data_IF_413008842598
#
_entry.id   IF_413008842598
#
_cell.length_a   1.000
_cell.length_b   1.000
_cell.length_c   1.000
_cell.angle_alpha   90.00
_cell.angle_beta   90.00
_cell.angle_gamma   90.00
#
_symmetry.space_group_name_H-M   'P 1'
#
loop_
_entity.id
_entity.type
_entity.pdbx_description
1 polymer ?
#
# COMPACT_ATOMS: atom_id res chain seq x y z
N UNK A 1 15.02 -1.88 7.54
CA UNK A 1 15.87 -1.65 8.97
C UNK A 1 14.91 -1.47 10.05
N UNK A 2 15.43 -1.87 11.02
CA UNK A 2 14.95 -1.34 11.96
C UNK A 2 15.47 -0.38 12.77
N UNK A 3 14.38 0.35 13.44
CA UNK A 3 14.88 1.42 13.96
C UNK A 3 15.41 0.96 15.39
N UNK A 4 14.29 0.59 16.63
CA UNK A 4 14.74 0.26 17.77
C UNK A 4 14.86 -1.28 17.90
N UNK A 5 15.25 -1.93 18.59
CA UNK A 5 15.07 -3.02 18.76
C UNK A 5 16.17 -3.31 20.46
N UNK A 6 14.94 -3.54 21.31
CA UNK A 6 15.58 -4.32 22.58
C UNK A 6 14.65 -5.54 23.20
N UNK A 7 15.23 -5.81 24.32
CA UNK A 7 14.21 -6.76 24.86
C UNK A 7 12.43 -6.23 25.56
N UNK A 8 11.81 -6.95 26.01
CA UNK A 8 10.62 -6.35 26.69
C UNK A 8 10.87 -5.82 27.97
N UNK A 9 11.83 -6.20 28.77
CA UNK A 9 12.43 -5.58 29.97
C UNK A 9 12.73 -4.42 29.76
N UNK A 10 13.61 -4.09 29.14
CA UNK A 10 15.14 -3.11 28.45
C UNK A 10 13.54 -2.15 27.67
N UNK A 11 13.07 -1.87 27.55
CA UNK A 11 11.45 -1.36 26.97
C UNK A 11 10.79 -0.53 27.96
N UNK A 12 9.92 -1.65 28.64
CA UNK A 12 9.45 -1.23 29.72
C UNK A 12 10.22 0.07 30.40
N UNK A 13 11.76 -0.09 30.94
CA UNK A 13 12.43 0.56 31.39
C UNK A 13 13.03 1.84 30.73
N UNK A 14 12.77 2.31 29.15
CA UNK A 14 13.06 2.98 28.38
C UNK A 14 11.66 4.09 28.91
N UNK A 15 10.63 3.34 28.93
CA UNK A 15 9.23 3.88 28.70
C UNK A 15 8.96 4.52 30.37
N UNK A 16 8.82 3.60 31.07
CA UNK A 16 9.48 4.33 32.24
C UNK A 16 10.05 5.21 32.82
N UNK A 17 11.03 5.18 32.50
CA UNK A 17 12.63 6.69 32.19
C UNK A 17 11.98 7.60 31.70
N UNK A 18 10.85 7.77 30.57
CA UNK A 18 10.47 8.78 30.13
C UNK A 18 11.10 8.84 28.88
N UNK A 19 12.64 8.00 28.55
CA UNK A 19 13.00 8.08 27.36
C UNK A 19 13.22 7.63 25.49
N UNK A 20 11.70 7.04 26.13
CA UNK A 20 11.48 5.99 24.58
C UNK A 20 11.04 6.84 23.88
N UNK A 21 10.42 8.37 23.44
CA UNK A 21 10.83 8.54 22.30
C UNK A 21 11.72 10.13 21.76
N UNK A 22 12.72 9.96 23.07
CA UNK A 22 14.41 10.33 22.35
C UNK A 22 15.07 9.33 22.40
N UNK A 23 15.04 8.22 22.74
CA UNK A 23 15.74 7.12 22.22
C UNK A 23 15.44 6.73 20.52
N UNK A 24 13.60 6.58 20.67
CA UNK A 24 13.27 6.12 19.13
C UNK A 24 14.26 7.62 18.24
N UNK A 25 13.82 9.09 18.50
CA UNK A 25 14.38 9.87 17.47
C UNK A 25 15.50 9.89 17.32
N UNK A 26 16.44 9.40 18.20
CA UNK A 26 18.00 9.68 17.99
C UNK A 26 18.45 8.53 17.25
N UNK A 27 17.47 7.08 16.93
CA UNK A 27 17.74 6.35 16.27
C UNK A 27 17.48 6.62 14.78
N UNK A 28 16.02 7.25 14.75
CA UNK A 28 15.19 7.61 13.13
C UNK A 28 16.59 8.59 12.31
N UNK A 29 16.94 9.71 13.34
CA UNK A 29 18.24 10.37 13.00
C UNK A 29 19.58 9.35 12.33
N UNK A 30 19.85 8.56 13.38
CA UNK A 30 20.94 7.63 13.44
C UNK A 30 21.36 6.65 11.93
N UNK A 31 19.74 5.94 12.11
CA UNK A 31 19.86 4.87 10.91
C UNK A 31 18.96 5.40 9.59
N UNK A 32 18.13 6.50 9.50
CA UNK A 32 17.38 6.66 8.32
C UNK A 32 17.99 8.01 7.88
N UNK A 33 18.91 8.87 8.32
CA UNK A 33 19.40 10.25 8.03
C UNK A 33 18.02 11.05 8.49
N UNK A 34 17.11 10.80 8.96
CA UNK A 34 16.00 11.52 8.65
C UNK A 34 15.49 12.58 10.12
N UNK A 35 15.12 14.12 10.01
CA UNK A 35 14.82 14.90 11.20
C UNK A 35 13.32 14.02 11.81
N UNK A 36 12.82 13.89 12.82
CA UNK A 36 11.56 13.42 13.24
C UNK A 36 10.97 15.02 13.27
N UNK A 37 9.65 15.35 12.90
CA UNK A 37 8.30 16.21 13.38
C UNK A 37 8.09 16.30 14.71
N UNK A 38 7.35 17.21 15.23
CA UNK A 38 7.13 17.15 16.83
C UNK A 38 5.88 15.95 17.15
N UNK A 39 5.07 16.01 15.64
CA UNK A 39 3.73 15.28 15.71
C UNK A 39 4.27 13.83 15.81
N UNK A 40 5.55 13.69 14.95
CA UNK A 40 5.40 12.06 14.88
C UNK A 40 6.27 11.46 16.46
N UNK A 41 7.04 12.72 17.08
CA UNK A 41 7.98 12.30 18.53
C UNK A 41 6.69 12.08 19.33
N UNK A 42 5.18 13.00 19.34
CA UNK A 42 4.46 12.87 20.24
C UNK A 42 3.36 11.29 20.05
N UNK A 43 3.74 11.18 18.72
CA UNK A 43 2.98 9.97 18.81
C UNK A 43 3.40 8.56 18.94
N UNK A 44 4.81 8.68 19.39
CA UNK A 44 5.80 7.73 19.93
C UNK A 44 5.52 7.51 21.48
N UNK A 45 5.75 8.77 22.18
CA UNK A 45 5.74 8.63 24.06
C UNK A 45 4.25 8.40 23.76
N UNK A 46 2.60 9.11 22.84
CA UNK A 46 1.38 8.41 23.29
C UNK A 46 1.43 6.83 22.99
N UNK A 47 1.66 6.37 22.10
CA UNK A 47 1.54 4.71 21.80
C UNK A 47 2.24 3.69 22.22
N UNK A 48 3.26 4.11 23.20
CA UNK A 48 4.45 3.33 24.05
C UNK A 48 3.94 3.02 25.39
N UNK A 49 3.15 4.17 25.15
CA UNK A 49 2.97 3.76 27.48
C UNK A 49 1.42 2.89 27.16
N UNK A 50 0.85 3.28 26.05
CA UNK A 50 0.24 2.13 25.95
C UNK A 50 0.56 0.44 25.48
N UNK A 51 1.64 0.56 24.83
CA UNK A 51 2.32 -0.98 24.74
C UNK A 51 2.67 -1.38 25.78
N UNK A 52 3.72 -0.31 26.79
CA UNK A 52 4.36 -0.64 27.89
C UNK A 52 3.15 -1.30 28.69
N UNK A 53 1.59 -0.79 29.22
CA UNK A 53 0.49 -1.37 29.81
C UNK A 53 0.03 -2.70 29.71
N UNK A 54 0.38 -3.17 28.27
CA UNK A 54 0.01 -4.34 27.59
C UNK A 54 1.11 -5.19 27.90
N UNK A 55 1.98 -4.77 27.97
CA UNK A 55 2.90 -5.65 28.10
C UNK A 55 4.33 -5.63 29.21
N UNK A 56 3.59 -4.75 30.25
CA UNK A 56 3.60 -5.16 31.40
C UNK A 56 3.40 -6.55 32.24
N UNK A 57 2.70 -7.43 31.93
CA UNK A 57 2.36 -8.67 32.45
C UNK A 57 3.63 -9.70 32.41
N UNK A 58 3.97 -10.16 33.51
CA UNK A 58 4.80 -11.24 33.88
C UNK A 58 4.92 -12.34 33.29
N UNK A 59 3.62 -12.61 32.69
CA UNK A 59 2.92 -13.81 31.93
C UNK A 59 3.73 -13.76 30.43
N UNK A 60 3.90 -12.64 29.97
CA UNK A 60 4.50 -12.52 28.78
C UNK A 60 6.00 -12.35 28.91
N UNK A 61 7.12 -13.40 28.37
CA UNK A 61 8.88 -13.39 28.76
C UNK A 61 9.52 -11.96 28.94
N UNK A 62 10.41 -11.93 29.73
CA UNK A 62 10.98 -10.63 29.52
C UNK A 62 12.44 -10.37 28.68
N UNK A 63 12.02 -11.44 28.26
CA UNK A 63 13.40 -11.64 27.16
C UNK A 63 12.48 -11.69 25.55
N UNK A 64 11.38 -11.42 25.99
CA UNK A 64 11.06 -11.27 24.61
C UNK A 64 11.80 -10.29 23.67
N UNK A 65 11.20 -10.31 22.20
CA UNK A 65 12.24 -9.11 21.33
C UNK A 65 10.80 -8.03 20.93
N UNK A 66 11.78 -7.18 21.14
CA UNK A 66 10.58 -5.72 20.95
C UNK A 66 11.23 -5.02 19.74
N UNK A 67 10.64 -4.68 18.74
CA UNK A 67 11.24 -3.45 17.54
C UNK A 67 10.02 -2.62 17.19
N UNK A 68 10.32 -1.63 17.23
CA UNK A 68 9.83 -0.26 16.61
C UNK A 68 10.28 0.41 15.25
N UNK A 69 9.29 1.05 14.22
CA UNK A 69 9.52 1.17 13.54
C UNK A 69 10.22 0.95 12.05
N UNK A 70 9.94 -0.86 12.43
CA UNK A 70 10.47 -1.77 11.16
C UNK A 70 10.53 -1.20 9.67
N UNK A 71 11.09 -0.81 9.29
CA UNK A 71 10.93 -0.62 7.60
C UNK A 71 11.03 -1.63 6.86
N UNK A 72 9.89 -1.93 6.45
CA UNK A 72 9.34 -3.09 5.06
C UNK A 72 10.55 -2.86 4.16
N UNK A 73 11.30 -4.00 3.59
CA UNK A 73 12.19 -3.78 2.23
C UNK A 73 11.25 -2.81 1.46
N UNK A 74 11.79 -2.29 0.63
CA UNK A 74 11.72 -1.99 -0.92
C UNK A 74 10.23 -1.66 -1.15
N UNK A 75 9.44 -1.04 -0.18
CA UNK A 75 8.02 -0.58 0.15
C UNK A 75 8.07 0.41 0.23
N UNK A 76 9.31 1.23 0.97
CA UNK A 76 9.29 2.39 1.61
C UNK A 76 7.85 2.38 2.85
N UNK A 77 7.46 1.57 3.43
CA UNK A 77 6.59 1.65 4.75
C UNK A 77 6.97 1.11 5.66
N UNK A 78 6.46 1.27 6.76
CA UNK A 78 6.99 1.11 8.24
C UNK A 78 5.93 -0.22 9.35
N UNK A 79 6.45 -0.81 9.99
CA UNK A 79 5.99 -1.29 10.90
C UNK A 79 5.57 -0.80 12.12
N UNK A 80 5.04 -0.21 12.53
CA UNK A 80 4.96 0.74 14.19
C UNK A 80 5.52 -0.33 15.04
N UNK A 81 5.25 -1.35 15.72
CA UNK A 81 5.78 -2.19 16.57
C UNK A 81 5.44 -3.96 15.94
N UNK A 82 6.80 -4.27 16.74
CA UNK A 82 6.60 -5.90 16.59
C UNK A 82 7.26 -6.82 17.54
N UNK A 83 6.20 -7.48 18.04
CA UNK A 83 6.74 -8.29 19.67
C UNK A 83 7.28 -9.35 18.86
N UNK A 84 8.59 -10.18 19.19
CA UNK A 84 8.86 -11.33 19.17
C UNK A 84 9.28 -12.62 19.96
N UNK A 85 9.43 -13.62 19.90
CA UNK A 85 9.35 -14.69 21.21
C UNK A 85 8.91 -15.89 20.00
N UNK A 86 8.62 -17.18 21.10
CA UNK A 86 8.39 -18.32 20.74
C UNK A 86 7.44 -18.88 21.63
N UNK A 87 6.01 -19.87 20.59
CA UNK A 87 5.26 -20.98 21.24
C UNK A 87 5.72 -21.88 22.05
N UNK A 88 4.47 -22.53 22.76
CA UNK A 88 5.32 -23.57 23.62
C UNK A 88 6.13 -24.48 22.95
N UNK A 89 6.03 -24.90 21.69
CA UNK A 89 6.46 -25.91 20.61
C UNK A 89 7.68 -24.90 20.39
N UNK A 90 8.47 -24.08 20.77
CA UNK A 90 9.42 -23.53 20.39
C UNK A 90 9.83 -23.33 18.90
N UNK A 91 8.38 -22.77 18.53
CA UNK A 91 8.04 -22.27 17.02
C UNK A 91 8.09 -20.57 17.22
N UNK A 92 9.35 -19.90 16.40
CA UNK A 92 9.08 -18.61 16.31
C UNK A 92 8.01 -17.48 15.71
N UNK A 93 7.60 -16.83 16.09
CA UNK A 93 6.63 -16.05 16.31
C UNK A 93 6.92 -14.65 16.49
N UNK A 94 6.53 -13.38 15.41
CA UNK A 94 6.35 -12.36 15.22
C UNK A 94 5.02 -11.45 14.66
N UNK A 95 4.81 -11.16 16.48
CA UNK A 95 3.46 -10.40 16.31
C UNK A 95 3.73 -8.97 15.70
N UNK A 96 2.79 -8.58 14.74
CA UNK A 96 3.27 -7.66 14.21
C UNK A 96 1.62 -6.38 14.56
N UNK A 97 2.46 -5.33 15.13
CA UNK A 97 1.23 -4.88 15.97
C UNK A 97 1.29 -3.04 15.31
N UNK A 98 0.01 -3.05 14.26
CA UNK A 98 -0.17 -1.33 13.55
C UNK A 98 -0.71 -0.51 14.98
N UNK A 99 -0.24 0.48 15.13
CA UNK A 99 -0.57 1.08 16.40
C UNK A 99 -1.36 2.45 15.47
N UNK A 100 -3.22 2.59 15.91
CA UNK A 100 -3.71 3.81 15.45
C UNK A 100 -4.09 4.53 16.71
N UNK A 101 -4.04 5.99 16.75
CA UNK A 101 -4.20 7.06 17.83
C UNK A 101 -5.53 7.24 17.51
N UNK A 102 -6.42 7.23 16.43
CA UNK A 102 -8.01 7.52 16.15
C UNK A 102 -8.93 7.58 17.51
N UNK A 103 -9.67 8.78 17.14
CA UNK A 103 -10.62 8.47 18.14
C UNK A 103 -11.60 8.06 17.80
N UNK A 104 -12.37 8.26 16.11
CA UNK A 104 -13.19 7.93 15.59
C UNK A 104 -12.70 7.71 13.64
N UNK A 105 -13.93 7.21 13.52
CA UNK A 105 -13.75 6.18 11.65
C UNK A 105 -15.32 6.14 11.55
N UNK A 106 -15.54 6.14 10.23
CA UNK A 106 -16.59 6.01 9.24
C UNK A 106 -16.62 5.20 8.60
N UNK A 107 -17.44 4.18 7.61
CA UNK A 107 -16.83 3.61 6.49
C UNK A 107 -17.29 4.10 5.72
N UNK A 108 -16.73 3.37 4.66
CA UNK A 108 -16.59 3.67 3.24
C UNK A 108 -17.37 2.29 1.86
N UNK A 109 -17.45 2.51 1.38
CA UNK A 109 -17.76 1.40 0.45
C UNK A 109 -16.61 0.62 -0.13
N UNK A 110 -15.64 1.21 -0.14
CA UNK A 110 -14.44 0.84 -0.59
C UNK A 110 -13.71 -0.37 0.06
N UNK A 111 -13.71 -1.74 -0.54
CA UNK A 111 -12.88 -2.50 0.18
C UNK A 111 -11.72 -2.39 1.27
N UNK A 112 -11.79 -2.43 2.26
CA UNK A 112 -10.40 -2.31 3.40
C UNK A 112 -10.06 -0.81 3.52
N UNK A 113 -11.18 0.07 3.24
CA UNK A 113 -10.70 1.73 3.38
C UNK A 113 -11.43 2.03 4.25
N UNK A 114 -11.40 3.35 5.00
CA UNK A 114 -12.06 3.52 5.95
C UNK A 114 -11.68 5.19 5.93
N UNK A 115 -13.18 5.78 6.39
CA UNK A 115 -12.56 7.96 6.58
C UNK A 115 -12.26 7.87 7.93
N UNK A 116 -11.07 8.75 8.53
CA UNK A 116 -11.21 9.40 9.78
C UNK A 116 -10.50 10.60 9.88
N UNK A 117 -10.66 11.70 10.56
CA UNK A 117 -9.73 12.55 10.45
C UNK A 117 -8.23 12.34 11.64
N UNK A 118 -7.65 13.02 10.41
CA UNK A 118 -6.12 13.20 10.34
C UNK A 118 -5.35 14.65 10.54
N UNK A 119 -5.58 14.98 11.63
CA UNK A 119 -5.19 16.55 11.70
C UNK A 119 -5.45 17.61 10.75
N UNK A 120 -5.48 17.20 9.71
CA UNK A 120 -5.78 18.72 8.41
C UNK A 120 -7.05 18.01 7.64
N UNK A 121 -8.23 16.90 8.18
CA UNK A 121 -9.34 16.79 7.70
C UNK A 121 -9.64 15.59 7.91
N UNK A 122 -10.65 15.24 7.31
CA UNK A 122 -11.54 13.61 6.97
C UNK A 122 -10.47 12.94 5.83
N UNK A 123 -9.65 11.80 5.82
CA UNK A 123 -8.84 11.17 4.91
C UNK A 123 -9.81 9.67 4.96
N UNK A 124 -9.71 9.47 3.67
CA UNK A 124 -9.81 7.80 2.82
C UNK A 124 -8.14 7.44 3.44
N UNK A 125 -8.29 6.10 4.11
CA UNK A 125 -7.14 5.06 4.36
C UNK A 125 -7.32 4.08 4.82
N UNK A 126 -6.43 3.07 4.59
CA UNK A 126 -6.47 1.51 5.52
C UNK A 126 -7.47 1.27 6.41
N UNK A 127 -8.01 0.40 6.39
CA UNK A 127 -8.24 0.10 7.45
C UNK A 127 -7.32 -0.99 8.47
N UNK A 128 -7.02 -0.10 9.70
CA UNK A 128 -6.02 -0.92 10.77
C UNK A 128 -5.63 -2.27 10.49
N UNK A 129 -6.47 -3.10 10.08
CA UNK A 129 -6.60 -4.87 10.36
C UNK A 129 -5.74 -4.89 8.63
N UNK A 130 -6.46 -4.46 7.59
CA UNK A 130 -6.32 -4.51 6.53
C UNK A 130 -4.58 -4.30 6.11
N UNK A 131 -3.97 -2.72 6.92
CA UNK A 131 -2.32 -2.43 6.86
C UNK A 131 -2.23 -3.45 7.53
N UNK A 132 -1.80 -4.12 8.85
CA UNK A 132 -1.32 -5.14 9.49
C UNK A 132 -1.41 -6.44 8.74
N UNK A 133 -2.02 -6.68 8.60
CA UNK A 133 -2.41 -8.30 7.40
C UNK A 133 -1.47 -7.38 6.38
N UNK A 134 -1.78 -6.64 5.32
CA UNK A 134 -0.64 -6.53 4.14
C UNK A 134 0.83 -6.77 4.41
N UNK A 135 1.16 -5.94 6.05
CA UNK A 135 2.22 -5.95 5.86
C UNK A 135 3.29 -7.35 6.32
N UNK A 136 2.04 -8.38 7.26
CA UNK A 136 2.83 -9.71 7.28
C UNK A 136 2.46 -10.29 5.71
N UNK A 137 1.62 -10.32 4.99
CA UNK A 137 1.36 -11.12 3.77
C UNK A 137 2.88 -10.58 2.84
N UNK A 138 2.84 -9.47 3.25
CA UNK A 138 4.29 -8.80 2.39
C UNK A 138 5.26 -9.48 2.61
N UNK A 139 5.93 -9.23 3.91
CA UNK A 139 7.15 -10.00 4.50
C UNK A 139 7.04 -12.10 4.21
N UNK A 140 5.91 -12.17 4.25
CA UNK A 140 5.91 -14.11 3.81
C UNK A 140 5.74 -14.22 1.89
N UNK A 141 5.74 -12.77 1.39
CA UNK A 141 5.58 -13.13 -0.05
C UNK A 141 7.47 -12.80 -0.88
N UNK A 142 7.99 -11.99 0.25
CA UNK A 142 9.39 -11.67 -0.27
C UNK A 142 10.47 -11.70 0.72
N UNK A 143 10.17 -12.14 1.95
CA UNK A 143 11.91 -12.67 2.79
C UNK A 143 11.68 -13.75 3.49
N UNK A 144 12.52 -14.16 2.56
CA UNK A 144 13.25 -15.76 2.08
C UNK A 144 13.13 -16.42 3.66
N UNK A 145 13.99 -15.87 4.61
CA UNK A 145 13.83 -16.24 6.52
C UNK A 145 12.32 -16.64 6.89
N UNK A 146 11.65 -15.79 6.29
CA UNK A 146 10.37 -15.87 6.87
C UNK A 146 10.15 -17.13 6.77
N UNK A 147 9.70 -17.55 5.24
CA UNK A 147 9.14 -18.72 4.97
C UNK A 147 10.08 -20.31 4.84
N UNK A 148 11.75 -19.58 5.03
CA UNK A 148 12.65 -21.07 5.03
C UNK A 148 12.33 -21.50 6.69
N UNK A 149 12.48 -20.63 7.59
CA UNK A 149 12.43 -20.91 9.27
C UNK A 149 11.26 -21.20 9.84
N UNK A 150 10.15 -20.74 9.14
CA UNK A 150 8.79 -20.97 9.58
C UNK A 150 8.34 -20.12 10.24
N UNK A 151 8.73 -18.38 10.17
CA UNK A 151 8.27 -18.01 11.23
C UNK A 151 7.22 -17.99 11.06
N UNK A 152 5.79 -17.41 12.07
CA UNK A 152 5.02 -17.32 12.17
C UNK A 152 4.80 -15.70 12.56
N UNK A 153 4.08 -15.22 11.28
CA UNK A 153 3.70 -13.91 11.65
C UNK A 153 1.77 -13.76 11.48
N UNK A 154 2.06 -12.90 12.66
CA UNK A 154 0.43 -12.77 13.61
C UNK A 154 0.37 -11.20 13.41
N UNK A 155 -0.14 -10.54 12.55
CA UNK A 155 -0.49 -9.15 12.34
C UNK A 155 -1.76 -8.91 13.06
N UNK A 156 -2.02 -7.79 13.58
CA UNK A 156 -2.95 -7.41 14.69
C UNK A 156 -3.01 -5.90 14.14
N UNK A 157 -3.53 -5.11 15.07
CA UNK A 157 -3.90 -3.69 15.09
C UNK A 157 -4.95 -3.34 16.48
N UNK A 158 -4.00 -2.48 17.17
CA UNK A 158 -4.16 -1.27 17.69
C UNK A 158 -4.54 -0.30 18.13
N UNK A 159 -5.88 0.07 18.14
CA UNK A 159 -6.62 1.64 18.06
C UNK A 159 -6.87 2.02 19.87
N UNK A 160 -5.61 2.22 20.27
CA UNK A 160 -5.82 2.79 21.71
C UNK A 160 -6.74 3.99 21.87
N UNK A 161 -7.12 4.61 21.35
CA UNK A 161 -8.11 5.51 21.76
C UNK A 161 -9.19 6.03 21.06
N UNK A 162 -9.50 4.39 20.41
CA UNK A 162 -11.01 4.50 19.50
C UNK A 162 -11.76 3.54 20.17
N UNK A 163 -13.07 4.24 20.53
CA UNK A 163 -13.95 3.17 21.06
C UNK A 163 -15.15 2.27 20.50
N UNK A 164 -15.13 1.47 20.89
CA UNK A 164 -16.08 0.45 20.28
C UNK A 164 -17.42 0.87 19.68
N UNK A 165 -17.89 1.14 18.19
CA UNK A 165 -18.84 1.53 17.75
C UNK A 165 -19.44 0.95 16.65
N UNK A 166 -18.64 -0.23 16.51
CA UNK A 166 -18.89 -1.06 15.29
C UNK A 166 -18.71 -0.75 13.60
N UNK A 167 -18.14 0.34 14.07
CA UNK A 167 -17.50 0.60 12.28
C UNK A 167 -16.22 -0.10 11.79
N UNK A 168 -15.25 -0.43 12.25
CA UNK A 168 -13.75 -1.03 12.28
C UNK A 168 -14.89 -2.56 12.29
N UNK A 169 -15.83 -2.97 13.15
CA UNK A 169 -15.77 -4.67 13.02
C UNK A 169 -17.04 -4.74 12.30
N UNK A 170 -17.78 -4.25 12.04
CA UNK A 170 -18.91 -4.33 10.67
C UNK A 170 -18.09 -5.63 9.57
N UNK A 171 -18.99 -6.07 8.75
CA UNK A 171 -19.41 -7.09 8.20
C UNK A 171 -19.14 -6.98 6.96
N UNK A 172 -18.60 -5.94 6.44
CA UNK A 172 -17.59 -5.04 5.18
C UNK A 172 -16.41 -5.44 5.49
N UNK A 173 -16.26 -5.38 6.84
CA UNK A 173 -14.57 -5.53 7.05
C UNK A 173 -14.22 -6.95 7.53
N UNK A 174 -14.90 -7.60 7.66
CA UNK A 174 -14.66 -8.61 8.62
C UNK A 174 -13.49 -9.57 8.14
N UNK A 175 -13.10 -9.80 6.97
CA UNK A 175 -12.33 -10.74 6.37
C UNK A 175 -10.85 -10.02 6.43
N UNK A 176 -10.95 -9.00 6.93
CA UNK A 176 -9.89 -8.39 7.43
C UNK A 176 -9.18 -8.57 9.08
N UNK A 177 -10.67 -8.07 9.61
CA UNK A 177 -10.57 -8.31 11.05
C UNK A 177 -10.05 -9.52 11.43
N UNK A 178 -10.72 -10.87 10.45
CA UNK A 178 -10.54 -12.07 10.68
C UNK A 178 -8.43 -12.41 10.72
N UNK A 179 -8.20 -11.92 9.88
CA UNK A 179 -6.81 -12.49 9.17
C UNK A 179 -6.24 -11.39 10.08
N UNK A 180 -6.73 -10.32 10.49
CA UNK A 180 -5.58 -9.31 11.31
C UNK A 180 -6.54 -9.05 12.78
N UNK A 181 -6.53 -9.51 13.84
CA UNK A 181 -6.92 -9.22 14.64
C UNK A 181 -7.35 -7.60 15.36
N UNK A 182 -8.79 -6.65 15.50
CA UNK A 182 -8.53 -5.54 15.90
C UNK A 182 -8.74 -5.63 17.59
N UNK A 183 -8.15 -4.81 17.88
CA UNK A 183 -8.52 -4.01 19.61
C UNK A 183 -8.48 -2.73 19.63
N UNK A 184 -9.70 -2.46 20.52
CA UNK A 184 -9.86 -0.84 20.48
C UNK A 184 -9.69 -0.67 21.69
N UNK A 185 -9.86 0.82 22.30
CA UNK A 185 -9.27 1.24 23.70
C UNK A 185 -9.83 0.25 24.88
N UNK A 186 -10.57 -0.28 25.00
CA UNK A 186 -10.68 -1.11 25.64
C UNK A 186 -10.55 -2.77 26.20
N UNK A 187 -9.63 -2.56 25.15
CA UNK A 187 -9.61 -4.04 24.81
C UNK A 187 -8.25 -4.67 24.90
N UNK A 188 -6.85 -3.71 26.03
CA UNK A 188 -5.83 -3.99 26.30
C UNK A 188 -5.28 -5.19 26.72
N UNK A 189 -6.63 -5.70 27.48
CA UNK A 189 -6.71 -7.27 28.07
C UNK A 189 -6.46 -8.20 26.86
N UNK A 190 -7.39 -7.87 26.28
CA UNK A 190 -7.48 -8.86 25.23
C UNK A 190 -6.42 -8.81 23.86
N UNK A 191 -5.89 -7.97 24.00
CA UNK A 191 -4.44 -7.74 22.88
C UNK A 191 -3.15 -8.47 23.91
N UNK A 192 -3.17 -8.09 25.31
CA UNK A 192 -2.28 -8.84 26.59
C UNK A 192 -2.48 -10.46 26.16
N UNK A 193 -4.10 -11.09 26.01
CA UNK A 193 -3.90 -12.08 26.28
C UNK A 193 -3.85 -13.18 24.95
N UNK A 194 -3.99 -11.89 23.53
CA UNK A 194 -3.77 -12.52 22.93
C UNK A 194 -2.04 -13.04 21.99
N UNK A 195 -1.62 -12.05 22.89
CA UNK A 195 -0.09 -12.35 22.76
C UNK A 195 0.54 -12.91 23.74
N UNK A 196 -0.08 -13.59 24.71
CA UNK A 196 0.19 -14.14 25.89
C UNK A 196 -0.23 -15.66 25.05
N UNK A 197 -1.07 -15.92 24.68
CA UNK A 197 -1.18 -17.01 23.48
C UNK A 197 -0.49 -17.05 22.56
N UNK A 198 0.25 -16.74 21.85
CA UNK A 198 1.21 -17.06 20.83
C UNK A 198 2.76 -16.65 21.24
N UNK A 199 3.00 -16.16 22.23
CA UNK A 199 4.49 -15.83 22.81
C UNK A 199 4.39 -16.87 24.47
N UNK A 200 4.63 -17.62 24.47
CA UNK A 200 5.08 -18.32 25.75
C UNK A 200 6.90 -18.22 26.09
N UNK A 201 7.75 -17.99 25.23
CA UNK A 201 9.33 -17.59 26.05
C UNK A 201 9.64 -17.08 24.88
N UNK A 202 10.59 -16.48 25.57
CA UNK A 202 11.29 -15.17 24.81
C UNK A 202 12.28 -15.12 23.79
N UNK A 203 12.55 -14.12 22.70
CA UNK A 203 13.24 -14.51 21.47
C UNK A 203 14.67 -14.74 21.72
N UNK A 204 14.94 -16.30 21.73
CA UNK A 204 16.10 -16.92 21.69
C UNK A 204 16.94 -16.86 20.16
N UNK A 205 16.37 -16.61 19.14
CA UNK A 205 16.91 -16.99 18.06
C UNK A 205 17.20 -15.46 17.74
N UNK A 206 17.34 -14.34 17.60
CA UNK A 206 17.03 -13.03 17.11
C UNK A 206 16.04 -12.71 15.48
N UNK A 207 14.72 -13.41 16.42
CA UNK A 207 14.22 -13.28 15.02
C UNK A 207 14.09 -12.14 14.02
N UNK A 208 13.90 -10.96 14.17
CA UNK A 208 13.99 -10.13 13.86
C UNK A 208 15.59 -9.40 13.08
N UNK A 209 16.29 -9.61 13.67
CA UNK A 209 17.46 -9.68 13.23
C UNK A 209 17.71 -10.72 12.01
N UNK A 210 17.34 -12.02 11.98
CA UNK A 210 17.33 -12.71 10.75
C UNK A 210 15.82 -12.47 9.97
N UNK A 211 14.74 -11.86 10.64
CA UNK A 211 14.27 -11.45 9.14
C UNK A 211 14.85 -9.99 8.60
N UNK A 212 15.32 -9.36 9.30
CA UNK A 212 16.19 -8.01 8.63
C UNK A 212 17.15 -8.24 7.68
N UNK A 213 18.28 -8.90 7.90
CA UNK A 213 19.42 -9.80 7.54
C UNK A 213 18.74 -10.46 6.56
N UNK A 214 17.47 -11.24 6.10
CA UNK A 214 17.01 -12.41 5.49
C UNK A 214 16.84 -11.48 3.46
N UNK A 215 17.54 -12.61 2.64
CA UNK A 215 17.76 -12.30 1.37
C UNK A 215 15.89 -11.75 1.15
N UNK A 216 15.88 -10.50 0.57
CA UNK A 216 14.60 -9.94 -0.29
C UNK A 216 14.82 -10.48 -1.64
N UNK A 217 13.67 -11.97 -1.84
CA UNK A 217 13.74 -12.13 -2.83
C UNK A 217 12.20 -12.80 -2.79
N UNK A 218 11.23 -12.31 -3.69
CA UNK A 218 9.73 -12.75 -4.30
C UNK A 218 10.19 -14.06 -4.45
N UNK A 219 9.39 -14.77 -3.56
CA UNK A 219 8.98 -16.14 -3.61
C UNK A 219 8.95 -16.60 -5.02
N UNK A 220 8.44 -15.38 -6.12
CA UNK A 220 7.74 -15.65 -7.37
C UNK A 220 7.87 -14.45 -8.14
N UNK A 221 8.95 -14.50 -9.04
CA UNK A 221 9.09 -12.86 -10.21
C UNK A 221 7.41 -12.73 -10.19
N UNK A 222 7.66 -11.14 -10.31
CA UNK A 222 6.59 -10.18 -11.02
C UNK A 222 5.78 -10.90 -11.97
N UNK A 223 7.03 -11.47 -12.77
CA UNK A 223 6.06 -11.80 -14.07
C UNK A 223 5.02 -13.07 -13.98
N UNK A 224 5.54 -14.34 -13.14
CA UNK A 224 4.83 -15.46 -12.61
C UNK A 224 3.39 -14.69 -12.34
N UNK A 225 3.71 -14.04 -11.68
CA UNK A 225 2.43 -12.84 -10.74
C UNK A 225 1.77 -12.14 -11.34
N UNK A 226 2.04 -11.76 -12.88
CA UNK A 226 1.21 -11.17 -13.77
C UNK A 226 0.14 -11.97 -14.34
N UNK A 227 0.87 -13.42 -14.94
CA UNK A 227 -0.02 -14.28 -15.41
C UNK A 227 -0.86 -14.99 -14.06
N UNK A 228 -0.36 -15.10 -13.12
CA UNK A 228 -1.37 -16.01 -11.76
C UNK A 228 -2.43 -14.80 -11.43
N UNK A 229 -2.61 -13.80 -11.67
CA UNK A 229 -3.33 -12.34 -11.50
C UNK A 229 -4.33 -12.64 -12.49
N UNK A 230 -4.02 -12.82 -13.83
CA UNK A 230 -5.15 -12.62 -14.93
C UNK A 230 -6.00 -14.14 -14.72
N UNK A 231 -5.05 -15.41 -13.81
CA UNK A 231 -5.76 -16.72 -13.46
C UNK A 231 -7.06 -16.83 -12.50
N UNK A 232 -6.50 -15.39 -11.78
CA UNK A 232 -7.50 -15.39 -10.96
C UNK A 232 -6.89 -14.95 -9.23
N UNK A 233 -5.63 -15.44 -9.08
CA UNK A 233 -4.89 -15.44 -7.75
C UNK A 233 -4.36 -13.99 -7.91
N UNK A 234 -4.79 -13.71 -6.16
CA UNK A 234 -4.10 -12.46 -5.68
C UNK A 234 -2.75 -13.07 -5.77
N UNK A 235 -1.74 -12.11 -6.22
CA UNK A 235 -0.45 -11.95 -5.83
C UNK A 235 0.28 -10.81 -5.94
N UNK A 236 -0.02 -9.27 -5.92
CA UNK A 236 0.44 -8.31 -5.21
C UNK A 236 -0.52 -7.66 -4.67
N UNK A 237 -0.29 -7.51 -3.15
CA UNK A 237 -1.01 -6.99 -2.18
C UNK A 237 -0.78 -5.61 -1.97
N UNK A 238 -1.51 -4.52 -1.99
CA UNK A 238 -1.48 -3.50 -2.35
C UNK A 238 -1.26 -2.95 -1.07
N UNK A 239 -0.03 -2.17 -0.92
CA UNK A 239 0.00 -1.57 0.58
C UNK A 239 -0.15 0.09 0.55
N UNK A 240 -1.05 0.60 1.87
CA UNK A 240 -0.81 1.72 1.84
C UNK A 240 -2.02 2.60 0.95
N UNK A 241 -1.27 3.50 0.17
CA UNK A 241 -2.10 4.78 -0.16
C UNK A 241 -2.19 3.56 -1.84
N UNK A 242 -1.54 2.75 -2.05
CA UNK A 242 -1.68 2.01 -3.51
C UNK A 242 -3.00 1.07 -3.12
N UNK A 243 -3.14 0.88 -2.17
CA UNK A 243 -5.17 0.63 -1.67
C UNK A 243 -5.92 1.54 -1.94
N UNK A 244 -5.82 2.17 -1.49
CA UNK A 244 -6.65 3.18 -1.27
C UNK A 244 -6.71 3.97 -2.98
N UNK A 245 -6.02 4.08 -3.65
CA UNK A 245 -5.98 4.23 -5.02
C UNK A 245 -6.32 3.90 -5.77
N UNK A 246 -6.15 2.53 -5.46
CA UNK A 246 -6.74 1.45 -6.36
C UNK A 246 -8.02 1.04 -6.40
N UNK A 247 -8.80 1.00 -4.82
CA UNK A 247 -10.36 1.66 -4.77
C UNK A 247 -10.86 2.50 -5.01
N UNK A 248 -10.42 3.72 -5.09
CA UNK A 248 -11.12 4.57 -5.58
C UNK A 248 -10.95 4.83 -7.32
N UNK A 249 -9.70 4.39 -7.90
CA UNK A 249 -10.12 4.15 -9.72
C UNK A 249 -11.20 3.06 -9.57
N UNK A 250 -11.06 2.16 -8.84
CA UNK A 250 -12.34 1.30 -9.36
C UNK A 250 -13.69 1.49 -8.49
N UNK A 251 -13.63 2.25 -8.27
CA UNK A 251 -15.35 3.08 -7.65
C UNK A 251 -15.65 4.09 -8.97
N UNK A 252 -14.23 5.05 -9.33
CA UNK A 252 -14.49 5.84 -10.46
C UNK A 252 -14.85 5.45 -12.10
N UNK A 253 -14.28 4.17 -12.66
CA UNK A 253 -14.73 3.16 -13.41
C UNK A 253 -15.79 3.02 -13.47
N UNK A 254 -16.25 2.09 -12.31
CA UNK A 254 -17.82 1.74 -12.31
C UNK A 254 -19.07 3.17 -12.33
N UNK A 255 -18.49 4.04 -11.54
CA UNK A 255 -19.27 5.28 -11.80
C UNK A 255 -19.14 5.98 -13.24
N UNK A 256 -18.33 5.91 -14.03
CA UNK A 256 -17.74 6.13 -15.41
C UNK A 256 -19.22 5.69 -16.50
N UNK A 257 -19.34 4.48 -15.93
CA UNK A 257 -20.43 3.74 -16.80
C UNK A 257 -21.82 4.66 -16.89
N UNK A 258 -22.31 5.62 -15.83
CA UNK A 258 -23.39 6.49 -15.71
C UNK A 258 -23.55 7.29 -16.63
N UNK A 259 -22.92 8.09 -17.70
CA UNK A 259 -23.06 8.79 -18.54
C UNK A 259 -21.67 10.08 -18.16
N UNK A 260 -21.56 10.24 -17.07
CA UNK A 260 -20.01 11.34 -16.71
C UNK A 260 -19.02 10.85 -16.66
N UNK A 261 -17.78 11.49 -17.27
CA UNK A 261 -16.72 11.12 -17.62
C UNK A 261 -15.71 11.29 -16.13
N UNK A 262 -14.62 10.44 -15.90
CA UNK A 262 -13.80 10.63 -14.58
C UNK A 262 -12.52 10.65 -14.95
N UNK A 263 -11.86 11.66 -14.52
CA UNK A 263 -10.11 11.25 -14.69
C UNK A 263 -9.70 11.17 -13.00
N UNK A 264 -8.98 10.67 -12.78
CA UNK A 264 -8.02 10.11 -11.87
C UNK A 264 -6.71 10.96 -11.88
N UNK A 265 -6.06 11.70 -11.09
CA UNK A 265 -4.62 11.99 -11.32
C UNK A 265 -4.07 11.31 -9.74
N UNK A 266 -3.07 10.76 -10.03
CA UNK A 266 -2.39 10.29 -8.85
C UNK A 266 -0.92 10.43 -8.99
N UNK A 267 -0.41 11.07 -7.82
CA UNK A 267 0.91 11.16 -7.62
C UNK A 267 1.56 10.55 -6.86
N UNK A 268 2.80 10.61 -6.84
CA UNK A 268 3.82 9.01 -6.28
C UNK A 268 5.21 10.08 -6.77
N UNK A 269 6.27 9.63 -5.76
CA UNK A 269 7.67 9.44 -6.30
C UNK A 269 8.35 8.28 -7.18
N UNK A 270 9.33 8.15 -7.54
CA UNK A 270 9.72 7.41 -7.46
C UNK A 270 9.65 5.70 -6.70
N UNK A 271 9.48 4.58 -6.90
CA UNK A 271 9.57 3.32 -6.15
C UNK A 271 8.31 2.68 -5.55
N UNK A 272 7.27 4.32 -5.57
CA UNK A 272 5.60 4.00 -4.76
C UNK A 272 4.94 2.72 -5.15
N UNK A 273 5.10 2.04 -6.19
CA UNK A 273 4.45 0.80 -6.97
C UNK A 273 3.35 1.37 -7.66
N UNK A 274 3.51 2.39 -8.31
CA UNK A 274 2.23 3.37 -9.04
C UNK A 274 1.83 1.76 -10.48
N UNK A 275 2.83 1.58 -11.01
CA UNK A 275 2.87 0.76 -11.94
C UNK A 275 2.53 -0.69 -11.26
N UNK A 276 2.27 -1.21 -10.06
CA UNK A 276 1.80 -2.27 -9.24
C UNK A 276 0.47 -2.09 -9.13
N UNK A 277 -0.11 -1.08 -8.76
CA UNK A 277 -1.28 -0.36 -9.23
C UNK A 277 -2.26 -0.30 -10.46
N UNK A 278 -1.41 0.45 -11.28
CA UNK A 278 -2.10 0.21 -12.47
C UNK A 278 -2.15 -1.09 -13.06
N UNK A 279 -1.38 -1.90 -13.10
CA UNK A 279 -1.67 -3.19 -13.76
C UNK A 279 -2.62 -3.87 -12.92
N UNK A 280 -2.51 -3.98 -10.85
CA UNK A 280 -3.81 -4.64 -10.65
C UNK A 280 -5.00 -3.77 -11.09
N UNK A 281 -5.35 -2.58 -11.42
CA UNK A 281 -6.44 -1.98 -11.87
C UNK A 281 -6.64 -2.62 -13.31
N UNK A 282 -5.69 -3.19 -14.40
CA UNK A 282 -6.04 -3.40 -15.91
C UNK A 282 -6.66 -4.55 -14.92
N UNK A 283 -6.12 -5.26 -14.63
CA UNK A 283 -6.36 -7.13 -14.62
C UNK A 283 -7.74 -6.98 -13.34
N UNK A 284 -8.31 -6.28 -12.72
CA UNK A 284 -9.47 -6.15 -12.17
C UNK A 284 -10.55 -5.79 -13.37
N UNK A 285 -10.50 -4.70 -13.79
CA UNK A 285 -11.13 -4.26 -14.87
C UNK A 285 -11.87 -4.87 -15.80
N UNK A 286 -10.44 -5.85 -16.65
CA UNK A 286 -10.98 -6.94 -17.52
C UNK A 286 -11.41 -7.59 -17.02
N UNK A 287 -11.39 -8.22 -15.72
CA UNK A 287 -12.32 -9.09 -14.91
C UNK A 287 -13.77 -8.92 -14.77
N UNK A 288 -13.78 -7.75 -15.09
CA UNK A 288 -15.05 -7.50 -14.43
C UNK A 288 -15.71 -7.04 -16.19
N UNK A 289 -15.10 -7.33 -17.44
CA UNK A 289 -15.80 -7.45 -18.67
C UNK A 289 -15.54 -5.55 -19.52
N UNK A 290 -14.83 -4.59 -18.46
CA UNK A 290 -14.79 -4.11 -19.25
C UNK A 290 -13.58 -3.80 -19.95
N UNK A 291 -13.77 -2.77 -21.55
CA UNK A 291 -12.62 -2.26 -21.99
C UNK A 291 -11.61 -1.32 -21.58
N UNK A 292 -10.68 -2.11 -21.12
CA UNK A 292 -9.63 -1.29 -20.24
C UNK A 292 -8.20 -1.80 -21.06
N UNK A 293 -7.53 -0.64 -21.14
CA UNK A 293 -5.71 -0.86 -21.71
C UNK A 293 -5.17 -0.15 -20.70
N UNK A 294 -3.78 -0.91 -20.93
CA UNK A 294 -2.99 -0.19 -19.87
C UNK A 294 -2.10 0.76 -21.35
N UNK A 295 -1.65 2.13 -20.98
CA UNK A 295 -0.83 2.73 -21.60
C UNK A 295 -0.21 3.80 -21.24
N UNK A 296 1.20 3.74 -21.84
CA UNK A 296 2.16 4.33 -21.69
C UNK A 296 2.89 4.97 -22.80
N UNK A 297 4.09 5.80 -22.57
CA UNK A 297 4.13 6.60 -23.97
C UNK A 297 5.70 5.61 -24.02
N UNK A 298 6.68 5.39 -23.22
CA UNK A 298 8.12 4.21 -23.31
C UNK A 298 7.66 2.60 -23.73
N UNK A 299 8.40 2.44 -24.61
CA UNK A 299 7.94 1.19 -25.42
C UNK A 299 8.53 -0.38 -24.21
N UNK A 300 9.72 0.20 -23.60
CA UNK A 300 10.20 -0.95 -22.65
C UNK A 300 9.57 -1.65 -21.59
N UNK A 301 8.78 -0.43 -20.92
CA UNK A 301 7.77 -0.81 -19.80
C UNK A 301 6.58 -2.24 -20.39
N UNK A 302 6.25 -2.10 -21.73
CA UNK A 302 5.07 -2.58 -22.36
C UNK A 302 5.39 -4.00 -22.85
N UNK A 303 7.08 -3.73 -23.53
CA UNK A 303 7.45 -4.83 -24.29
C UNK A 303 8.18 -5.65 -22.76
N UNK A 304 8.48 -5.54 -21.78
CA UNK A 304 8.52 -6.34 -20.53
C UNK A 304 7.08 -7.18 -19.87
N UNK A 305 6.44 -6.05 -19.80
CA UNK A 305 4.88 -6.94 -19.44
C UNK A 305 4.61 -7.96 -20.71
N UNK A 306 4.36 -7.58 -21.62
CA UNK A 306 3.87 -8.76 -22.70
C UNK A 306 5.09 -9.52 -22.63
N UNK A 307 6.43 -9.89 -22.70
CA UNK A 307 6.75 -10.65 -22.83
C UNK A 307 7.15 -11.73 -21.77
N UNK A 308 6.53 -11.38 -20.39
CA UNK A 308 6.08 -12.31 -19.37
C UNK A 308 4.50 -13.11 -19.67
N UNK A 309 3.76 -12.69 -20.24
CA UNK A 309 2.56 -12.76 -20.73
C UNK A 309 2.71 -14.04 -21.99
N UNK A 310 3.24 -13.76 -22.92
CA UNK A 310 3.77 -14.59 -24.54
C UNK A 310 3.38 -15.61 -23.47
N UNK A 311 3.18 -16.71 -24.09
CA UNK A 311 2.57 -18.64 -23.90
C UNK A 311 1.80 -18.63 -22.68
N UNK A 312 0.64 -17.70 -21.80
CA UNK A 312 -0.08 -17.74 -21.07
C UNK A 312 -1.56 -17.42 -21.45
N UNK A 313 -1.39 -16.36 -22.79
CA UNK A 313 -2.88 -15.84 -23.48
C UNK A 313 -1.89 -16.07 -24.94
N UNK A 314 -2.91 -15.43 -26.01
CA UNK A 314 -3.00 -14.94 -27.45
C UNK A 314 -2.16 -13.88 -27.48
N UNK A 315 -0.94 -13.85 -28.41
CA UNK A 315 -0.25 -12.74 -28.27
C UNK A 315 -0.77 -11.47 -28.80
N UNK A 316 -2.11 -11.61 -29.94
CA UNK A 316 -2.82 -10.65 -29.97
C UNK A 316 -3.97 -10.25 -29.00
N UNK A 317 -4.53 -10.94 -27.88
CA UNK A 317 -5.01 -10.63 -27.08
C UNK A 317 -3.98 -9.83 -25.91
N UNK A 318 -2.94 -10.05 -25.58
CA UNK A 318 -2.07 -8.92 -25.25
C UNK A 318 -1.41 -7.69 -25.87
N UNK A 319 -0.97 -7.90 -26.87
CA UNK A 319 -0.79 -6.56 -27.86
C UNK A 319 -1.78 -5.70 -27.52
N UNK A 320 -3.32 -5.90 -27.27
CA UNK A 320 -4.49 -5.52 -27.30
C UNK A 320 -4.59 -4.62 -26.21
N UNK A 321 -3.95 -5.27 -24.98
CA UNK A 321 -3.98 -4.64 -23.43
C UNK A 321 -2.97 -3.56 -23.74
N UNK A 322 -1.98 -3.67 -24.01
CA UNK A 322 -0.72 -2.99 -24.00
C UNK A 322 -0.23 -2.01 -24.95
N UNK A 323 -1.05 -0.78 -25.04
CA UNK A 323 -0.67 0.25 -25.98
C UNK A 323 -0.03 1.65 -25.78
N UNK A 324 0.52 2.06 -27.20
CA UNK A 324 1.36 3.26 -26.82
C UNK A 324 0.10 4.28 -26.47
N UNK A 325 0.69 5.55 -25.95
CA UNK A 325 0.00 7.23 -25.99
C UNK A 325 -0.47 7.35 -27.59
N UNK A 326 0.75 7.47 -27.97
CA UNK A 326 -0.09 8.03 -29.27
C UNK A 326 -1.14 7.23 -30.61
N UNK A 327 -2.23 5.84 -30.23
CA UNK A 327 -2.95 5.55 -31.14
C UNK A 327 -3.99 6.32 -30.56
N UNK A 328 -4.06 7.07 -30.05
CA UNK A 328 -5.39 7.87 -29.43
C UNK A 328 -6.30 9.12 -30.57
N UNK A 329 -5.23 9.50 -31.22
CA UNK A 329 -5.44 10.71 -32.47
C UNK A 329 -6.87 10.78 -33.20
N UNK A 330 -7.20 8.99 -33.70
CA UNK A 330 -8.30 9.27 -34.32
C UNK A 330 -9.54 8.21 -33.40
N UNK A 331 -9.12 7.83 -32.45
CA UNK A 331 -10.23 7.00 -31.69
C UNK A 331 -11.79 7.56 -30.91
N UNK A 332 -12.40 7.02 -31.85
CA UNK A 332 -13.82 7.79 -31.59
C UNK A 332 -14.31 7.84 -29.84
N UNK A 333 -14.58 8.86 -29.65
CA UNK A 333 -15.05 9.18 -27.85
C UNK A 333 -15.61 7.92 -27.30
N UNK A 334 -15.50 7.85 -26.10
CA UNK A 334 -16.15 6.66 -24.77
C UNK A 334 -15.90 5.19 -25.82
N UNK A 335 -14.55 4.90 -26.77
CA UNK A 335 -14.40 3.66 -27.38
C UNK A 335 -14.04 2.60 -26.15
N UNK A 336 -13.62 2.86 -24.93
CA UNK A 336 -13.08 2.41 -23.56
C UNK A 336 -13.57 2.64 -22.53
N UNK A 337 -13.78 1.47 -21.95
CA UNK A 337 -14.30 2.10 -20.72
C UNK A 337 -13.44 2.50 -19.15
N UNK A 338 -12.21 2.44 -19.47
CA UNK A 338 -10.85 2.80 -18.76
C UNK A 338 -9.87 3.03 -19.96
N UNK A 339 -9.12 3.52 -19.62
CA UNK A 339 -7.40 4.03 -19.51
C UNK A 339 -6.78 4.44 -18.36
N UNK A 340 -5.70 3.42 -18.25
CA UNK A 340 -5.02 3.39 -17.31
C UNK A 340 -2.95 3.82 -17.90
N UNK A 341 -3.13 5.40 -17.73
CA UNK A 341 -1.65 5.90 -18.31
C UNK A 341 -0.51 5.94 -17.38
N UNK A 342 0.17 4.89 -17.27
CA UNK A 342 1.41 5.12 -16.41
C UNK A 342 2.44 5.85 -17.16
N UNK A 343 3.32 6.13 -16.15
CA UNK A 343 4.45 7.63 -16.68
C UNK A 343 3.76 9.11 -17.08
N UNK A 344 2.76 8.99 -16.82
CA UNK A 344 2.12 10.17 -17.02
C UNK A 344 2.41 11.46 -18.09
N UNK A 345 3.89 11.76 -16.81
CA UNK A 345 4.53 13.01 -17.21
C UNK A 345 5.17 13.06 -18.34
N UNK A 346 4.90 11.95 -18.80
CA UNK A 346 6.18 11.67 -20.13
C UNK A 346 4.98 11.95 -21.24
N UNK A 347 3.87 12.15 -21.45
CA UNK A 347 3.07 12.23 -22.69
C UNK A 347 3.28 13.79 -23.13
N UNK A 348 2.95 13.64 -24.50
CA UNK A 348 3.62 14.51 -25.80
C UNK A 348 2.21 15.42 -25.91
N UNK A 349 2.58 16.49 -26.41
CA UNK A 349 1.65 17.54 -27.05
C UNK A 349 1.13 16.83 -28.48
N UNK A 350 1.84 16.80 -29.29
CA UNK A 350 1.80 15.69 -30.58
C UNK A 350 2.17 14.34 -30.65
N UNK A 351 1.64 13.55 -31.21
CA UNK A 351 1.61 12.32 -32.21
C UNK A 351 2.24 11.86 -32.74
N UNK A 352 2.60 10.69 -33.31
CA UNK A 352 3.47 10.55 -34.37
C UNK A 352 5.29 11.35 -34.91
N UNK A 353 5.57 10.47 -35.66
CA UNK A 353 7.34 10.35 -35.53
C UNK A 353 7.65 11.83 -35.57
N UNK A 354 7.08 12.67 -36.08
CA UNK A 354 7.18 14.43 -36.64
C UNK A 354 6.83 14.57 -35.40
N UNK A 355 5.71 14.91 -34.80
CA UNK A 355 4.87 15.42 -33.45
C UNK A 355 3.91 15.72 -34.70
N UNK A 356 3.23 15.82 -35.30
CA UNK A 356 2.56 16.93 -36.14
C UNK A 356 0.61 15.97 -36.10
N UNK A 357 0.49 14.80 -35.65
CA UNK A 357 -0.65 14.25 -35.23
C UNK A 357 -1.19 14.40 -34.19
N UNK A 358 -2.91 15.06 -34.14
CA UNK A 358 -3.22 15.10 -33.40
C UNK A 358 -3.23 16.67 -32.82
N UNK A 359 -3.67 16.77 -31.26
CA UNK A 359 -4.47 17.74 -30.73
C UNK A 359 -3.03 17.87 -29.17
N UNK A 360 -3.28 16.26 -28.50
CA UNK A 360 -3.02 16.60 -27.32
C UNK A 360 -2.80 15.21 -26.91
N UNK A 361 -2.12 14.66 -26.26
CA UNK A 361 -2.09 13.03 -26.01
C UNK A 361 -3.02 13.24 -24.73
N UNK A 362 -2.60 13.79 -23.60
CA UNK A 362 -3.81 14.06 -22.55
C UNK A 362 -5.41 14.33 -23.26
N UNK A 363 -5.23 15.17 -23.80
CA UNK A 363 -6.89 15.15 -24.58
C UNK A 363 -7.30 13.81 -25.56
N UNK A 364 -6.65 13.05 -26.42
CA UNK A 364 -6.84 12.10 -26.75
C UNK A 364 -7.70 10.91 -26.27
N UNK A 365 -6.60 10.72 -24.81
CA UNK A 365 -6.69 9.39 -23.77
C UNK A 365 -8.08 9.98 -23.26
N UNK A 366 -8.47 11.59 -22.57
CA UNK A 366 -9.42 11.28 -21.87
C UNK A 366 -10.71 11.51 -22.52
N UNK A 367 -10.69 12.03 -24.23
CA UNK A 367 -11.57 11.82 -24.95
C UNK A 367 -12.12 10.45 -25.53
N UNK A 368 -11.09 9.52 -26.01
CA UNK A 368 -11.11 7.89 -26.18
C UNK A 368 -12.40 7.59 -25.05
N UNK A 369 -11.77 7.46 -23.63
CA UNK A 369 -12.23 6.77 -22.41
C UNK A 369 -13.48 7.23 -21.68
N UNK A 370 -14.40 6.50 -20.67
CA UNK A 370 -15.10 6.76 -20.09
C UNK A 370 -13.98 7.30 -18.59
N UNK A 371 -13.58 6.50 -18.02
CA UNK A 371 -12.54 6.95 -17.32
C UNK A 371 -11.15 6.49 -17.27
N UNK A 372 -10.37 7.60 -16.86
CA UNK A 372 -8.77 7.41 -17.25
C UNK A 372 -8.10 7.56 -16.41
N UNK A 373 -6.61 6.86 -15.99
CA UNK A 373 -5.91 7.52 -14.36
C UNK A 373 -4.76 7.86 -15.38
N UNK A 374 -4.36 8.94 -14.47
CA UNK A 374 -3.00 9.34 -15.07
C UNK A 374 -1.83 9.11 -13.03
N UNK A 375 -0.88 8.07 -13.83
CA UNK A 375 -0.08 8.32 -12.39
C UNK A 375 1.39 9.36 -12.91
N UNK A 376 1.26 9.79 -12.25
CA UNK A 376 2.71 11.29 -12.40
C UNK A 376 3.63 10.75 -11.41
N UNK A 377 4.44 11.19 -11.58
CA UNK A 377 5.83 11.61 -10.96
C UNK A 377 6.07 13.08 -11.32
N UNK A 378 6.10 13.61 -10.57
CA UNK A 378 6.51 15.36 -10.55
C UNK A 378 8.27 15.77 -10.88
N UNK A 379 8.93 14.96 -10.48
CA UNK A 379 10.01 14.93 -10.33
C UNK A 379 11.02 13.83 -11.37
N UNK A 380 10.30 13.39 -12.21
CA UNK A 380 10.32 12.81 -13.61
C UNK A 380 10.43 13.61 -15.01
N UNK A 381 10.20 14.79 -15.47
CA UNK A 381 9.73 15.47 -16.29
C UNK A 381 11.46 15.59 -16.83
N UNK A 382 11.99 15.51 -17.65
CA UNK A 382 13.26 15.13 -18.41
C UNK A 382 13.48 15.56 -20.03
N UNK A 383 11.91 15.37 -21.15
CA UNK A 383 11.79 16.20 -22.22
C UNK A 383 11.64 17.75 -22.51
N UNK A 384 12.04 18.68 -23.01
CA UNK A 384 10.96 19.46 -23.58
C UNK A 384 9.70 19.24 -23.59
N UNK A 385 9.17 18.45 -24.49
CA UNK A 385 8.36 18.20 -25.43
C UNK A 385 7.04 17.14 -23.96
N UNK A 386 7.77 17.06 -23.04
CA UNK A 386 6.82 16.51 -21.90
C UNK A 386 5.85 17.57 -21.42
N UNK A 387 4.36 17.28 -21.68
CA UNK A 387 3.37 18.13 -21.32
C UNK A 387 2.20 17.80 -20.12
N UNK A 388 2.50 16.25 -19.77
CA UNK A 388 2.05 15.56 -19.06
C UNK A 388 1.75 16.21 -17.65
N UNK A 389 1.79 17.15 -17.42
CA UNK A 389 1.20 17.54 -15.95
C UNK A 389 -0.28 18.13 -15.71
N UNK A 390 -0.43 17.84 -14.01
CA UNK A 390 -1.83 17.56 -13.80
C UNK A 390 -2.32 18.97 -14.18
N UNK A 391 -1.59 20.20 -14.14
CA UNK A 391 -2.40 21.23 -14.91
C UNK A 391 -3.30 21.20 -16.37
N UNK A 392 -2.48 20.90 -17.09
CA UNK A 392 -2.89 20.26 -18.77
C UNK A 392 -3.44 19.26 -18.77
N UNK A 393 -3.89 17.80 -17.86
CA UNK A 393 -4.59 17.27 -17.58
C UNK A 393 -6.04 17.26 -17.04
N UNK A 394 -6.11 18.47 -15.88
CA UNK A 394 -7.43 19.08 -15.62
C UNK A 394 -7.94 20.26 -16.29
N UNK A 395 -7.15 21.15 -17.44
CA UNK A 395 -7.72 21.84 -18.59
C UNK A 395 -8.54 20.91 -19.68
N UNK A 396 -7.70 19.93 -20.13
CA UNK A 396 -8.38 18.95 -21.19
C UNK A 396 -9.64 18.11 -20.10
N UNK A 397 -9.75 17.85 -18.86
CA UNK A 397 -10.82 16.42 -18.19
C UNK A 397 -11.75 17.86 -18.40
N UNK A 398 -11.38 19.08 -18.05
CA UNK A 398 -12.57 20.14 -18.22
C UNK A 398 -13.31 20.57 -19.25
N UNK A 399 -12.27 20.82 -20.30
CA UNK A 399 -12.94 20.89 -21.79
C UNK A 399 -13.83 19.36 -21.92
N UNK A 400 -13.71 17.95 -21.87
CA UNK A 400 -14.05 16.87 -22.10
C UNK A 400 -15.43 16.89 -20.73
N UNK A 401 -15.75 17.96 -20.12
CA UNK A 401 -16.80 17.84 -19.07
C UNK A 401 -16.37 17.02 -18.29
N UNK A 402 -15.28 16.19 -17.51
CA UNK A 402 -14.73 15.07 -16.88
C UNK A 402 -15.10 15.64 -15.71
N UNK A 403 -15.35 14.79 -14.35
CA UNK A 403 -15.13 15.19 -13.27
C UNK A 403 -13.73 14.80 -12.61
N UNK A 404 -12.57 15.78 -12.17
CA UNK A 404 -11.21 15.55 -11.42
C UNK A 404 -11.39 15.11 -10.26
N UNK A 405 -10.77 13.84 -10.22
CA UNK A 405 -10.20 13.49 -8.71
C UNK A 405 -8.52 13.44 -8.87
N UNK A 406 -7.72 13.97 -7.48
CA UNK A 406 -6.28 13.75 -7.44
C UNK A 406 -6.00 13.68 -6.19
N UNK A 407 -5.37 12.28 -6.35
CA UNK A 407 -4.66 11.58 -4.86
C UNK A 407 -3.02 11.69 -5.18
N UNK A 408 -2.31 11.58 -3.76
CA UNK A 408 -1.43 11.56 -3.69
C UNK A 408 -0.64 10.75 -3.01
#
# INVERSE_FOLDING_TARGET
MIVYQKTKSQFLDDVLSNSIEEIIQVLVLKKLGRKTGQSEINSWRNSMLYMDKVLSDAQIPDDSGVSIEYQLPHAGMRIDFVLTGQDEQGIDKAIIIELKQWSESTATDKDGVVATYLGKGIQEVNHPSYQSWSYAAYLEGFNETVYTDGIQLLPCAYLHNHPDNGVLTSGHYADYVAKAPLFLKSDALKLREFIRQHVKHGDKTGIMYRIEGGRIRPSKQLADSLVSMMKGKQEFILLDEQKVVYETARKLAAKSADAKKHVLIVHGGPGTGKTVVAINLLVNLTKQGLVAKYVSKNAAPRAVYKSKLTGSMRGTHIDSLFVGSGVFTETPENTFDALIVDEAHRLNEKSGLFSNLGVSQPLEVIRAARFSVFFLDEDQRIAVQDVGSEEEIRKWAGQQGAEVHVLS
#
